data_IF_169487171765
#
_entry.id   IF_169487171765
#
_cell.length_a   1.000
_cell.length_b   1.000
_cell.length_c   1.000
_cell.angle_alpha   90.00
_cell.angle_beta   90.00
_cell.angle_gamma   90.00
#
_symmetry.space_group_name_H-M   'P 1'
#
loop_
_entity.id
_entity.type
_entity.pdbx_description
1 polymer ?
#
# COMPACT_ATOMS: atom_id res chain seq x y z
N UNK A 1 -12.42 -31.38 -9.18
CA UNK A 1 -13.11 -30.41 -9.06
C UNK A 1 -13.61 -29.15 -10.44
N UNK A 2 -14.64 -29.11 -10.56
CA UNK A 2 -14.47 -27.77 -11.84
C UNK A 2 -14.47 -26.67 -11.51
N UNK A 3 -13.45 -25.82 -11.08
CA UNK A 3 -13.76 -24.67 -10.51
C UNK A 3 -14.46 -23.60 -12.21
N UNK A 4 -15.88 -23.04 -11.38
CA UNK A 4 -16.78 -22.59 -11.94
C UNK A 4 -16.59 -21.52 -12.48
N UNK A 5 -16.13 -20.53 -13.16
CA UNK A 5 -15.74 -19.21 -13.22
C UNK A 5 -16.85 -18.56 -13.37
N UNK A 6 -16.98 -17.34 -12.15
CA UNK A 6 -18.03 -16.32 -12.15
C UNK A 6 -17.74 -15.40 -13.06
N UNK A 7 -18.02 -15.22 -14.29
CA UNK A 7 -17.51 -14.08 -15.14
C UNK A 7 -18.36 -12.85 -14.96
N UNK A 8 -19.25 -12.68 -14.20
CA UNK A 8 -20.17 -11.33 -13.54
C UNK A 8 -19.09 -10.72 -12.61
N UNK A 9 -18.87 -11.63 -11.82
CA UNK A 9 -17.91 -11.00 -10.95
C UNK A 9 -16.39 -10.72 -11.45
N UNK A 10 -16.01 -11.55 -12.35
CA UNK A 10 -14.19 -11.20 -13.19
C UNK A 10 -14.60 -10.06 -13.41
N UNK A 11 -15.86 -9.67 -14.40
CA UNK A 11 -16.08 -8.10 -15.52
C UNK A 11 -16.25 -7.09 -14.23
N UNK A 12 -16.97 -7.43 -13.29
CA UNK A 12 -17.44 -6.18 -12.04
C UNK A 12 -15.61 -5.88 -11.45
N UNK A 13 -14.94 -7.02 -11.27
CA UNK A 13 -14.10 -6.62 -10.51
C UNK A 13 -12.75 -6.33 -11.17
N UNK A 14 -12.90 -6.51 -12.45
CA UNK A 14 -11.61 -5.99 -13.58
C UNK A 14 -12.30 -4.38 -13.73
N UNK A 15 -13.45 -4.00 -13.82
CA UNK A 15 -13.96 -3.33 -14.10
C UNK A 15 -13.72 -1.45 -13.32
N UNK A 16 -13.76 -1.94 -11.85
CA UNK A 16 -13.47 -1.66 -10.29
C UNK A 16 -12.43 -1.58 -10.35
N UNK A 17 -11.31 -2.25 -10.71
CA UNK A 17 -9.71 -2.38 -11.05
C UNK A 17 -9.04 -1.50 -11.77
N UNK A 18 -9.61 -0.70 -12.98
CA UNK A 18 -9.88 -0.18 -13.60
C UNK A 18 -10.07 1.36 -13.71
N UNK A 19 -10.98 1.29 -12.80
CA UNK A 19 -11.32 2.32 -12.11
C UNK A 19 -10.32 3.35 -11.02
N UNK A 20 -10.18 2.56 -10.08
CA UNK A 20 -9.72 2.80 -9.36
C UNK A 20 -7.68 2.80 -9.89
N UNK A 21 -7.51 2.30 -10.99
CA UNK A 21 -6.30 2.62 -11.29
C UNK A 21 -6.22 4.08 -12.71
N UNK A 22 -7.01 4.21 -13.11
CA UNK A 22 -7.29 5.59 -13.52
C UNK A 22 -7.30 6.99 -12.95
N UNK A 23 -8.27 6.47 -11.76
CA UNK A 23 -8.58 7.22 -10.62
C UNK A 23 -6.69 7.55 -10.01
N UNK A 24 -6.02 6.65 -9.96
CA UNK A 24 -4.67 7.21 -9.21
C UNK A 24 -3.83 7.46 -9.97
N UNK A 25 -3.76 7.00 -11.31
CA UNK A 25 -2.89 7.83 -11.99
C UNK A 25 -3.36 9.45 -12.79
N UNK A 26 -4.66 9.67 -12.55
CA UNK A 26 -5.14 10.82 -13.07
C UNK A 26 -4.74 11.70 -11.73
N UNK A 27 -4.91 11.43 -10.51
CA UNK A 27 -4.40 12.13 -8.98
C UNK A 27 -3.15 12.35 -9.11
N UNK A 28 -2.33 11.65 -8.88
CA UNK A 28 -0.75 11.65 -9.51
C UNK A 28 -0.75 12.82 -10.37
N UNK A 29 -1.21 13.03 -11.56
CA UNK A 29 -0.72 13.54 -12.55
C UNK A 29 -1.34 15.22 -12.20
N UNK A 30 -2.57 15.30 -12.30
CA UNK A 30 -3.63 16.37 -11.99
C UNK A 30 -4.13 16.72 -11.03
N UNK A 31 -3.58 16.06 -9.38
CA UNK A 31 -4.12 16.43 -8.15
C UNK A 31 -5.97 16.53 -7.85
N UNK A 32 -6.30 17.29 -7.11
CA UNK A 32 -7.60 17.36 -6.43
C UNK A 32 -8.43 17.44 -7.64
N UNK A 33 -8.18 18.25 -8.56
CA UNK A 33 -8.80 18.26 -9.88
C UNK A 33 -9.01 16.96 -10.95
N UNK A 34 -8.14 16.23 -10.89
CA UNK A 34 -8.39 15.07 -11.84
C UNK A 34 -9.40 14.87 -12.18
N UNK A 35 -10.63 14.60 -11.50
CA UNK A 35 -12.12 14.28 -12.15
C UNK A 35 -12.41 15.31 -13.10
N UNK A 36 -12.13 16.77 -13.18
CA UNK A 36 -11.91 17.58 -14.38
C UNK A 36 -10.93 17.03 -15.19
N UNK A 37 -10.37 16.53 -15.31
CA UNK A 37 -9.38 16.29 -16.33
C UNK A 37 -9.51 14.45 -16.99
N UNK A 38 -10.37 14.31 -16.83
CA UNK A 38 -10.82 13.16 -17.56
C UNK A 38 -11.17 13.18 -19.02
N UNK A 39 -11.24 14.34 -19.49
CA UNK A 39 -11.41 14.70 -21.03
C UNK A 39 -12.63 13.76 -21.11
N UNK A 40 -14.06 13.60 -20.54
CA UNK A 40 -15.37 13.16 -20.66
C UNK A 40 -16.34 14.06 -21.57
N UNK A 41 -17.14 13.53 -22.17
CA UNK A 41 -18.22 14.71 -22.78
C UNK A 41 -19.02 14.73 -21.75
N UNK A 42 -19.83 16.25 -21.25
CA UNK A 42 -21.11 16.60 -20.49
C UNK A 42 -21.81 15.61 -20.33
N UNK A 43 -22.09 15.06 -21.40
CA UNK A 43 -23.34 13.89 -21.86
C UNK A 43 -23.22 12.81 -20.91
N UNK A 44 -21.73 12.70 -21.25
CA UNK A 44 -21.45 11.06 -20.69
C UNK A 44 -21.31 11.20 -18.69
N UNK A 45 -20.73 12.33 -18.35
CA UNK A 45 -20.61 12.63 -17.40
C UNK A 45 -22.72 12.65 -16.71
N UNK A 46 -23.08 13.09 -17.69
CA UNK A 46 -24.62 13.13 -16.83
C UNK A 46 -25.47 11.92 -16.61
N UNK A 47 -25.11 11.05 -18.03
CA UNK A 47 -25.06 9.53 -18.10
C UNK A 47 -25.04 8.77 -17.17
N UNK A 48 -23.43 8.68 -16.15
CA UNK A 48 -23.29 8.12 -15.09
C UNK A 48 -23.85 8.47 -13.54
N UNK A 49 -24.48 9.88 -14.01
CA UNK A 49 -25.01 10.43 -12.71
C UNK A 49 -26.50 9.92 -12.41
N UNK A 50 -27.16 9.75 -14.01
CA UNK A 50 -28.31 8.97 -14.10
C UNK A 50 -27.92 7.71 -13.42
N UNK A 51 -27.06 6.84 -13.87
CA UNK A 51 -26.97 5.45 -13.74
C UNK A 51 -27.02 5.17 -12.42
N UNK A 52 -25.95 6.32 -11.54
CA UNK A 52 -25.82 6.28 -9.97
C UNK A 52 -27.35 6.31 -9.40
N UNK A 53 -27.88 7.53 -9.56
CA UNK A 53 -29.50 7.62 -9.43
C UNK A 53 -30.41 6.14 -9.94
N UNK A 54 -30.40 6.15 -10.81
CA UNK A 54 -31.40 4.68 -10.99
C UNK A 54 -30.91 3.25 -9.83
N UNK A 55 -29.17 3.23 -9.91
CA UNK A 55 -28.76 2.06 -9.28
C UNK A 55 -29.28 2.97 -7.58
N UNK A 56 -29.17 3.67 -7.00
CA UNK A 56 -29.55 4.31 -5.79
C UNK A 56 -31.14 3.84 -5.60
N UNK A 57 -32.19 3.96 -6.39
CA UNK A 57 -33.30 3.69 -6.55
C UNK A 57 -33.69 2.45 -6.04
N UNK A 58 -32.69 1.30 -6.82
CA UNK A 58 -32.89 -0.10 -6.60
C UNK A 58 -32.47 -0.64 -5.87
N UNK A 59 -31.27 0.10 -4.87
CA UNK A 59 -31.11 -0.62 -3.39
C UNK A 59 -31.25 0.19 -2.62
N UNK A 60 -32.12 0.74 -2.24
CA UNK A 60 -32.93 1.51 -1.23
C UNK A 60 -32.48 1.36 0.29
N UNK A 61 -31.23 2.56 0.08
CA UNK A 61 -30.85 2.43 1.36
C UNK A 61 -29.27 2.07 1.47
N UNK A 62 -29.01 1.06 1.35
CA UNK A 62 -27.41 0.39 1.41
C UNK A 62 -26.51 1.41 0.57
N UNK A 63 -25.46 0.87 1.23
CA UNK A 63 -24.29 1.73 0.93
C UNK A 63 -23.78 1.64 -0.54
N UNK A 64 -23.92 2.83 -1.23
CA UNK A 64 -23.51 3.04 -2.94
C UNK A 64 -21.98 3.21 -2.81
N UNK A 65 -21.55 3.34 -4.31
CA UNK A 65 -20.00 3.96 -4.13
C UNK A 65 -20.38 5.43 -4.63
N UNK A 66 -20.11 6.46 -3.90
CA UNK A 66 -20.29 7.71 -4.35
C UNK A 66 -19.47 8.42 -5.86
N UNK A 67 -18.10 7.39 -5.57
CA UNK A 67 -17.50 8.06 -6.59
C UNK A 67 -18.09 7.75 -8.28
N UNK A 68 -18.49 9.11 -8.95
CA UNK A 68 -18.89 9.23 -9.86
C UNK A 68 -17.98 7.85 -11.17
N UNK A 69 -16.72 8.02 -11.16
CA UNK A 69 -16.17 6.91 -12.21
C UNK A 69 -16.71 5.58 -11.65
N UNK A 70 -17.51 5.57 -11.22
CA UNK A 70 -17.39 3.74 -10.65
C UNK A 70 -18.46 3.57 -12.09
N UNK A 71 -19.64 4.42 -12.59
CA UNK A 71 -20.61 4.35 -13.08
C UNK A 71 -20.22 4.29 -14.90
N UNK A 72 -18.98 4.54 -15.08
CA UNK A 72 -18.62 4.51 -16.12
C UNK A 72 -17.65 2.98 -16.46
N UNK A 73 -18.14 2.28 -17.94
CA UNK A 73 -18.35 1.23 -18.20
C UNK A 73 -16.98 1.13 -19.16
N UNK A 74 -17.07 -0.45 -19.62
CA UNK A 74 -15.78 -0.68 -20.57
C UNK A 74 -15.50 0.31 -21.44
N UNK A 75 -16.47 0.68 -22.17
CA UNK A 75 -16.34 1.85 -23.16
C UNK A 75 -15.77 3.36 -22.99
N UNK A 76 -16.13 3.76 -21.84
CA UNK A 76 -15.30 4.89 -20.77
C UNK A 76 -14.29 4.88 -20.81
N UNK A 77 -14.19 3.52 -20.00
CA UNK A 77 -12.78 2.89 -19.96
C UNK A 77 -11.56 2.80 -20.39
N UNK A 78 -11.87 2.28 -21.84
CA UNK A 78 -11.09 2.57 -23.15
C UNK A 78 -10.77 4.13 -23.43
N UNK A 79 -12.21 4.96 -23.54
CA UNK A 79 -12.01 6.32 -23.98
C UNK A 79 -11.46 6.90 -23.26
N UNK A 80 -10.98 6.77 -21.52
CA UNK A 80 -10.26 7.29 -21.17
C UNK A 80 -8.85 7.21 -20.93
N UNK A 81 -8.27 5.85 -21.00
CA UNK A 81 -7.01 5.24 -21.88
C UNK A 81 -6.65 5.73 -22.51
N UNK A 82 -7.13 5.64 -24.14
CA UNK A 82 -6.73 6.31 -24.73
C UNK A 82 -6.38 7.61 -24.75
N UNK A 83 -7.05 8.31 -24.21
CA UNK A 83 -7.01 9.87 -23.93
C UNK A 83 -5.77 10.91 -23.50
N UNK A 84 -5.68 9.82 -22.55
CA UNK A 84 -4.57 9.90 -21.26
C UNK A 84 -3.10 8.55 -21.47
N UNK A 85 -3.07 8.04 -22.06
CA UNK A 85 -1.99 6.93 -22.77
C UNK A 85 -0.50 7.44 -22.12
N UNK A 86 -0.18 8.33 -22.32
CA UNK A 86 0.96 8.72 -21.99
C UNK A 86 1.25 9.60 -20.57
N UNK A 87 0.00 9.60 -19.67
CA UNK A 87 0.10 10.34 -18.73
C UNK A 87 0.60 9.36 -17.46
N UNK A 88 0.81 8.09 -17.84
CA UNK A 88 1.13 6.78 -17.11
C UNK A 88 0.91 5.37 -17.61
N UNK A 89 -0.28 5.31 -18.54
CA UNK A 89 -0.89 4.15 -18.87
C UNK A 89 0.04 3.63 -19.66
N UNK A 90 1.16 4.02 -20.87
CA UNK A 90 1.61 3.32 -21.33
C UNK A 90 2.62 2.45 -20.72
N UNK A 91 3.35 3.25 -19.27
CA UNK A 91 3.95 2.46 -18.57
C UNK A 91 3.80 1.06 -17.72
N UNK A 92 2.42 1.07 -17.48
CA UNK A 92 1.58 0.08 -17.05
C UNK A 92 1.38 -1.37 -18.06
N UNK A 93 1.03 -0.24 -18.97
CA UNK A 93 0.28 -1.14 -19.57
C UNK A 93 0.72 -2.11 -21.20
N UNK A 94 1.76 -1.07 -21.32
CA UNK A 94 3.00 -1.35 -22.42
C UNK A 94 2.26 -0.90 -24.08
N UNK A 95 1.67 -1.89 -24.79
CA UNK A 95 0.88 -1.70 -26.29
C UNK A 95 -0.68 -1.55 -26.04
N UNK A 96 -0.68 0.05 -26.30
CA UNK A 96 -1.96 0.79 -26.32
C UNK A 96 -2.93 -0.24 -27.40
N UNK A 97 -2.78 -0.66 -28.16
CA UNK A 97 -3.60 -1.84 -29.34
C UNK A 97 -4.44 -3.20 -28.64
N UNK A 98 -3.27 -3.61 -27.92
CA UNK A 98 -3.73 -5.00 -27.35
C UNK A 98 -4.74 -4.57 -26.07
N UNK A 99 -4.64 -3.52 -24.99
CA UNK A 99 -5.18 -3.07 -24.20
C UNK A 99 -6.47 -2.90 -24.88
N UNK A 100 -6.73 -2.02 -26.32
CA UNK A 100 -7.72 -1.64 -26.45
C UNK A 100 -8.41 -2.98 -26.49
N UNK A 101 -8.02 -3.83 -27.18
CA UNK A 101 -8.24 -5.43 -28.13
C UNK A 101 -9.01 -6.00 -26.88
N UNK A 102 -8.09 -6.02 -26.02
CA UNK A 102 -8.91 -6.82 -24.78
C UNK A 102 -10.18 -6.03 -23.89
N UNK A 103 -10.19 -4.35 -24.04
CA UNK A 103 -11.15 -3.63 -23.27
C UNK A 103 -12.54 -3.59 -24.06
N UNK A 104 -12.19 -3.82 -25.41
CA UNK A 104 -13.87 -4.25 -26.39
C UNK A 104 -13.98 -5.84 -26.58
N UNK A 105 -13.05 -6.82 -26.02
CA UNK A 105 -13.89 -7.94 -25.75
C UNK A 105 -14.62 -7.84 -24.02
N UNK A 106 -14.28 -7.15 -23.32
CA UNK A 106 -14.54 -7.36 -22.12
C UNK A 106 -15.98 -6.47 -22.01
N UNK A 107 -16.45 -5.32 -23.08
CA UNK A 107 -17.56 -4.37 -23.39
C UNK A 107 -17.95 -5.44 -24.16
N UNK A 108 -17.66 -6.26 -24.88
CA UNK A 108 -19.12 -7.54 -25.70
C UNK A 108 -19.67 -8.34 -24.84
N UNK A 109 -19.10 -8.48 -23.91
CA UNK A 109 -19.17 -9.90 -23.28
C UNK A 109 -19.66 -9.60 -21.84
N UNK A 110 -20.22 -8.05 -21.39
CA UNK A 110 -20.56 -7.34 -20.34
C UNK A 110 -22.02 -6.82 -20.72
N UNK A 111 -22.16 -7.17 -22.43
CA UNK A 111 -23.21 -6.29 -22.98
C UNK A 111 -24.48 -6.83 -22.89
N UNK A 112 -25.73 -5.88 -21.91
CA UNK A 112 -27.04 -6.74 -21.26
C UNK A 112 -27.69 -7.54 -22.29
N UNK A 113 -27.72 -7.20 -23.70
CA UNK A 113 -28.26 -8.13 -24.57
C UNK A 113 -27.70 -9.77 -24.92
N UNK A 114 -26.53 -9.54 -24.48
CA UNK A 114 -25.61 -10.56 -24.69
C UNK A 114 -26.10 -11.32 -23.04
N UNK A 115 -26.55 -10.87 -22.05
CA UNK A 115 -27.13 -11.51 -20.55
C UNK A 115 -28.45 -12.24 -21.04
N UNK A 116 -29.38 -12.06 -21.89
CA UNK A 116 -29.86 -13.15 -22.10
C UNK A 116 -29.69 -14.49 -23.14
N UNK A 117 -27.98 -14.17 -23.13
CA UNK A 117 -27.32 -15.50 -23.82
C UNK A 117 -26.38 -16.35 -22.43
N UNK A 118 -27.11 -17.45 -21.73
CA UNK A 118 -25.74 -18.10 -21.22
C UNK A 118 -24.25 -17.71 -22.09
N UNK A 119 -23.34 -17.11 -20.69
CA UNK A 119 -21.63 -17.35 -21.57
C UNK A 119 -21.05 -18.87 -21.56
N UNK A 120 -20.52 -18.87 -22.93
CA UNK A 120 -20.10 -20.23 -23.24
C UNK A 120 -18.98 -20.41 -22.12
N UNK A 121 -18.44 -21.52 -22.32
CA UNK A 121 -17.35 -22.13 -21.03
C UNK A 121 -15.92 -21.00 -21.44
N UNK A 122 -15.94 -21.32 -22.91
CA UNK A 122 -14.37 -20.66 -23.81
C UNK A 122 -14.69 -19.09 -23.64
N UNK A 123 -16.10 -17.91 -23.33
CA UNK A 123 -16.12 -16.83 -23.19
C UNK A 123 -15.63 -16.59 -21.76
N UNK A 124 -15.89 -17.63 -20.72
CA UNK A 124 -16.26 -17.52 -19.03
C UNK A 124 -14.24 -17.75 -18.91
N UNK A 125 -13.26 -18.21 -19.62
CA UNK A 125 -12.30 -18.58 -19.57
C UNK A 125 -11.22 -17.61 -20.03
N UNK A 126 -11.99 -16.80 -21.48
CA UNK A 126 -11.40 -15.73 -22.18
C UNK A 126 -11.53 -14.63 -20.89
N UNK A 127 -12.50 -13.97 -20.01
CA UNK A 127 -12.91 -13.15 -19.18
C UNK A 127 -11.86 -13.61 -17.77
N UNK A 128 -11.78 -14.66 -17.42
CA UNK A 128 -10.74 -14.90 -16.46
C UNK A 128 -9.39 -14.51 -17.18
N UNK A 129 -9.09 -15.22 -18.06
CA UNK A 129 -7.71 -14.91 -18.91
C UNK A 129 -7.40 -12.84 -18.86
N UNK A 130 -8.21 -12.11 -19.70
CA UNK A 130 -8.00 -11.17 -19.63
C UNK A 130 -8.07 -9.80 -18.53
N UNK A 131 -9.08 -10.19 -17.27
CA UNK A 131 -9.10 -9.96 -16.06
C UNK A 131 -7.54 -9.84 -15.77
N UNK A 132 -6.88 -11.45 -15.54
CA UNK A 132 -5.83 -11.68 -14.62
C UNK A 132 -4.88 -11.45 -15.33
N UNK A 133 -4.47 -10.85 -16.69
CA UNK A 133 -3.44 -10.21 -17.41
C UNK A 133 -3.29 -8.59 -17.22
N UNK A 134 -4.76 -8.25 -17.06
CA UNK A 134 -4.79 -6.87 -17.14
C UNK A 134 -4.50 -6.67 -15.87
N UNK A 135 -5.05 -6.89 -14.52
CA UNK A 135 -4.68 -6.74 -13.13
C UNK A 135 -3.45 -7.15 -12.94
N UNK A 136 -3.06 -8.21 -13.32
CA UNK A 136 -1.53 -8.07 -12.89
C UNK A 136 -0.88 -7.40 -13.94
N UNK A 137 -0.94 -6.34 -14.08
CA UNK A 137 0.12 -5.47 -15.05
C UNK A 137 -0.37 -4.38 -14.04
N UNK A 138 -1.67 -3.75 -13.59
CA UNK A 138 -1.68 -3.09 -12.52
C UNK A 138 -1.29 -3.23 -11.15
N UNK A 139 -0.88 -4.40 -10.56
CA UNK A 139 -0.08 -4.37 -9.75
C UNK A 139 1.31 -4.53 -9.96
N UNK A 140 1.97 -5.07 -10.72
CA UNK A 140 3.66 -4.78 -11.24
C UNK A 140 3.95 -3.40 -11.41
N UNK A 141 2.78 -2.38 -12.33
CA UNK A 141 2.65 -0.83 -12.22
C UNK A 141 3.19 -0.15 -10.71
N UNK A 142 2.21 -0.80 -9.84
CA UNK A 142 2.02 -0.11 -8.47
C UNK A 142 2.87 -0.54 -7.79
N UNK A 143 3.69 -1.89 -7.70
CA UNK A 143 5.33 -2.34 -7.16
C UNK A 143 6.23 -1.62 -7.68
N UNK A 144 6.21 -0.99 -8.95
CA UNK A 144 7.13 -0.16 -9.55
C UNK A 144 7.63 0.92 -9.49
N UNK A 145 6.30 2.01 -8.64
CA UNK A 145 6.43 3.44 -8.60
C UNK A 145 6.29 3.86 -6.83
N UNK A 146 5.33 2.54 -6.15
CA UNK A 146 5.10 3.10 -4.57
C UNK A 146 6.41 2.40 -3.88
N UNK A 147 7.47 3.40 -3.43
CA UNK A 147 8.32 3.19 -2.06
C UNK A 147 7.29 2.85 -1.42
N UNK A 148 7.82 1.36 -0.35
CA UNK A 148 7.26 1.39 0.73
C UNK A 148 7.67 2.19 1.52
N UNK A 149 8.47 2.96 1.23
CA UNK A 149 8.70 4.30 2.94
C UNK A 149 7.48 5.24 3.01
N UNK A 150 7.18 5.15 1.35
CA UNK A 150 6.04 6.23 1.26
C UNK A 150 4.84 6.12 1.85
N UNK A 151 4.64 4.89 2.56
CA UNK A 151 3.48 4.17 3.21
C UNK A 151 3.26 4.13 4.59
N UNK A 152 4.66 3.77 5.02
CA UNK A 152 4.87 3.64 6.12
C UNK A 152 6.22 4.48 7.29
N UNK A 153 5.99 4.47 8.57
CA UNK A 153 6.64 5.49 9.33
C UNK A 153 7.95 4.82 9.09
N UNK A 154 9.39 5.81 9.50
CA UNK A 154 10.74 5.18 8.94
C UNK A 154 11.57 6.26 10.39
N UNK A 155 11.99 5.17 10.90
CA UNK A 155 13.05 5.83 11.56
C UNK A 155 14.47 7.03 10.99
N UNK A 156 14.33 8.27 11.34
CA UNK A 156 15.17 8.91 10.46
C UNK A 156 16.23 8.76 11.27
N UNK A 157 16.80 9.10 12.64
CA UNK A 157 17.64 9.17 13.40
C UNK A 157 17.66 7.99 14.91
N UNK A 158 18.60 7.30 15.30
CA UNK A 158 18.63 6.93 16.81
C UNK A 158 19.66 6.97 16.88
N UNK A 159 19.63 6.88 18.28
CA UNK A 159 20.71 7.47 19.23
C UNK A 159 21.14 7.23 20.74
N UNK A 160 21.85 7.21 20.96
CA UNK A 160 22.08 6.92 22.69
C UNK A 160 23.03 8.39 23.11
N UNK A 161 22.79 7.97 24.53
CA UNK A 161 23.53 9.22 25.48
C UNK A 161 25.15 9.62 25.15
N UNK A 162 25.75 8.26 24.78
CA UNK A 162 27.25 7.50 24.74
C UNK A 162 28.14 8.66 23.40
N UNK A 163 27.06 8.94 22.30
CA UNK A 163 27.93 9.79 21.27
C UNK A 163 27.69 8.71 20.14
N UNK A 164 26.87 7.51 19.99
CA UNK A 164 26.78 6.47 19.00
C UNK A 164 25.10 7.08 18.31
N UNK A 165 25.37 6.73 16.99
CA UNK A 165 23.51 7.57 16.39
C UNK A 165 24.03 6.53 14.72
N UNK A 166 22.86 7.03 14.40
CA UNK A 166 22.31 6.15 13.11
C UNK A 166 21.41 6.95 12.16
N UNK A 167 22.22 7.49 11.39
CA UNK A 167 20.93 8.00 10.04
C UNK A 167 20.25 6.74 9.42
N UNK A 168 18.93 6.33 9.38
CA UNK A 168 18.27 5.31 8.90
C UNK A 168 17.23 5.69 7.78
N UNK A 169 17.52 6.49 6.97
CA UNK A 169 15.91 6.87 5.96
C UNK A 169 15.90 5.32 5.20
N UNK A 170 16.17 4.75 5.50
CA UNK A 170 16.12 3.62 4.06
C UNK A 170 16.24 1.98 5.08
N UNK A 171 15.25 1.81 6.11
CA UNK A 171 14.92 0.96 7.65
C UNK A 171 16.18 0.23 7.90
N UNK A 172 15.40 -0.89 8.36
CA UNK A 172 16.22 -1.92 9.23
C UNK A 172 17.97 -2.09 9.12
N UNK A 173 18.64 -1.85 10.15
CA UNK A 173 19.79 -1.65 10.26
C UNK A 173 20.40 -2.46 11.85
N UNK A 174 21.36 -3.19 11.39
CA UNK A 174 22.34 -3.48 12.64
C UNK A 174 23.57 -2.90 13.08
N UNK A 175 23.30 -2.11 13.99
CA UNK A 175 25.32 -1.89 14.37
C UNK A 175 25.92 -1.83 15.52
N UNK A 176 26.88 -2.15 15.16
CA UNK A 176 28.07 -2.42 16.10
C UNK A 176 28.40 -1.71 16.83
N UNK A 177 28.18 -1.30 18.27
CA UNK A 177 28.58 -0.48 19.20
C UNK A 177 30.32 -0.63 20.25
N UNK A 178 30.70 0.73 19.48
CA UNK A 178 31.85 0.15 20.13
C UNK A 178 32.75 0.02 21.53
N UNK A 179 31.43 0.85 22.06
CA UNK A 179 31.45 0.94 23.86
C UNK A 179 31.09 -0.65 24.88
N UNK A 180 32.21 -0.48 25.27
CA UNK A 180 32.02 -1.44 26.41
C UNK A 180 31.35 -1.07 27.63
N UNK A 181 30.33 -1.61 27.79
CA UNK A 181 29.24 -1.67 28.89
C UNK A 181 29.95 -2.61 30.48
N UNK A 182 28.84 -2.18 31.33
CA UNK A 182 29.49 -3.02 32.30
C UNK A 182 27.99 -3.16 33.37
N UNK A 183 27.58 -4.56 33.72
CA UNK A 183 26.68 -4.51 35.14
C UNK A 183 26.39 -2.95 35.50
N UNK A 184 25.46 -2.32 35.80
CA UNK A 184 25.30 -1.30 36.41
C UNK A 184 24.66 -0.14 35.58
N UNK A 185 25.71 0.03 33.97
CA UNK A 185 25.58 0.90 33.58
C UNK A 185 24.09 1.44 33.18
N UNK A 186 24.18 2.61 33.06
CA UNK A 186 22.37 3.11 31.92
C UNK A 186 22.62 3.83 31.43
N UNK A 187 22.23 3.56 30.12
CA UNK A 187 22.61 4.48 28.19
C UNK A 187 20.98 4.54 28.37
N UNK A 188 20.67 5.84 27.83
CA UNK A 188 19.62 6.03 27.25
C UNK A 188 19.33 6.52 26.03
N UNK A 189 18.28 5.83 25.15
CA UNK A 189 17.88 5.78 23.79
C UNK A 189 17.15 6.83 23.22
N UNK A 190 17.44 7.48 22.02
CA UNK A 190 16.17 7.80 21.59
C UNK A 190 16.39 7.90 20.36
N UNK A 191 14.68 7.94 19.20
CA UNK A 191 14.05 7.96 18.06
C UNK A 191 13.94 8.73 17.74
N UNK A 192 14.04 9.57 16.30
CA UNK A 192 13.88 10.67 15.76
C UNK A 192 13.04 9.63 14.47
N UNK A 193 11.21 9.71 14.30
CA UNK A 193 10.89 9.03 13.05
C UNK A 193 9.89 10.16 12.76
N UNK A 194 9.48 9.51 11.55
CA UNK A 194 8.08 10.59 11.09
C UNK A 194 7.40 9.69 10.33
N UNK A 195 5.83 9.57 10.32
CA UNK A 195 4.74 8.73 9.60
C UNK A 195 4.53 10.05 7.93
N UNK A 196 4.70 9.28 6.77
CA UNK A 196 4.11 9.66 5.40
C UNK A 196 2.64 10.68 5.63
N UNK A 197 1.85 10.60 6.30
CA UNK A 197 0.51 10.55 6.64
C UNK A 197 0.59 11.76 7.85
N UNK A 198 1.33 11.81 8.34
CA UNK A 198 1.61 12.67 10.03
C UNK A 198 0.82 11.70 10.94
N UNK A 199 0.28 10.56 10.92
CA UNK A 199 -0.30 9.82 11.98
C UNK A 199 1.12 9.78 13.36
N UNK A 200 0.08 9.38 14.67
CA UNK A 200 0.53 9.25 15.76
C UNK A 200 1.25 7.81 15.96
N UNK A 201 2.60 8.15 16.47
CA UNK A 201 3.75 7.19 16.45
C UNK A 201 4.00 6.45 17.54
N UNK A 202 3.97 5.13 17.63
CA UNK A 202 4.37 4.80 19.20
C UNK A 202 5.70 3.97 19.19
N UNK A 203 6.47 3.82 19.94
CA UNK A 203 7.82 3.51 19.83
C UNK A 203 7.84 3.14 20.81
N UNK A 204 8.71 1.67 21.16
CA UNK A 204 9.50 1.18 21.66
C UNK A 204 11.05 0.49 21.88
N UNK A 205 11.77 0.25 22.93
CA UNK A 205 12.92 0.07 23.21
C UNK A 205 13.04 -0.82 24.28
N UNK A 206 13.87 -1.70 23.52
CA UNK A 206 13.58 -3.42 24.59
C UNK A 206 14.57 -4.67 23.55
N UNK A 207 15.02 -5.32 24.69
CA UNK A 207 16.07 -6.30 24.78
C UNK A 207 15.15 -7.53 23.58
N UNK A 208 15.94 -8.10 22.57
CA UNK A 208 15.18 -8.88 21.84
C UNK A 208 14.62 -9.79 22.68
N UNK A 209 13.20 -10.22 22.40
CA UNK A 209 12.67 -11.78 23.00
C UNK A 209 12.27 -11.29 24.24
N UNK A 210 12.38 -10.02 24.64
CA UNK A 210 11.27 -9.44 25.54
C UNK A 210 9.90 -8.69 25.02
N UNK A 211 8.91 -9.12 25.80
CA UNK A 211 7.59 -8.25 25.39
C UNK A 211 7.49 -7.46 24.59
N UNK A 212 6.88 -6.30 23.60
CA UNK A 212 7.05 -4.92 23.12
C UNK A 212 6.71 -4.06 24.05
N UNK A 213 7.23 -3.08 24.62
CA UNK A 213 7.23 -1.86 25.32
C UNK A 213 6.29 -0.76 24.58
N UNK A 214 5.07 -1.00 23.81
CA UNK A 214 4.74 -0.03 23.36
C UNK A 214 4.43 1.35 23.84
N UNK A 215 4.79 2.83 23.48
CA UNK A 215 4.29 3.58 24.20
C UNK A 215 4.80 5.10 23.64
N UNK A 216 4.48 6.35 23.63
CA UNK A 216 4.45 7.42 23.29
C UNK A 216 5.57 7.84 22.92
N UNK A 217 6.79 7.83 24.62
CA UNK A 217 7.96 8.50 24.46
C UNK A 217 9.01 7.99 23.53
N UNK A 218 9.23 8.43 22.55
CA UNK A 218 10.43 8.28 21.92
C UNK A 218 11.66 7.90 22.50
N UNK A 219 11.97 8.13 24.02
CA UNK A 219 13.26 7.57 24.70
C UNK A 219 12.45 6.52 25.34
N UNK A 220 14.39 5.99 25.96
CA UNK A 220 14.02 4.86 27.03
C UNK A 220 15.19 5.14 27.71
N UNK A 221 15.57 4.96 28.83
CA UNK A 221 16.86 4.39 29.77
C UNK A 221 16.82 3.06 30.31
N UNK A 222 17.79 2.22 29.29
CA UNK A 222 18.38 0.65 30.19
C UNK A 222 19.56 1.10 30.53
N UNK A 223 18.94 0.13 31.82
CA UNK A 223 20.19 -0.33 32.95
C UNK A 223 20.70 -1.61 32.67
N UNK A 224 21.94 -1.78 32.49
CA UNK A 224 22.09 -3.13 32.29
C UNK A 224 22.61 -4.19 33.60
N UNK A 225 22.17 -5.51 33.10
CA UNK A 225 22.08 -6.42 34.31
C UNK A 225 22.98 -7.84 33.93
N UNK A 226 23.28 -8.48 35.24
CA UNK A 226 23.89 -9.71 34.92
C UNK A 226 23.42 -10.72 33.84
N UNK A 227 22.35 -10.77 33.35
CA UNK A 227 21.87 -11.01 32.00
C UNK A 227 22.27 -10.87 30.64
N UNK A 228 22.72 -9.44 30.63
CA UNK A 228 23.41 -8.75 29.53
C UNK A 228 24.98 -8.84 29.42
N UNK A 229 25.77 -9.63 30.21
CA UNK A 229 26.83 -9.97 29.73
C UNK A 229 27.04 -10.62 28.94
N UNK A 230 28.19 -9.95 27.83
CA UNK A 230 28.06 -11.18 26.71
C UNK A 230 29.11 -10.06 25.56
N UNK A 231 29.40 -10.36 24.67
CA UNK A 231 30.13 -9.94 23.36
C UNK A 231 28.94 -9.64 22.71
N UNK A 232 27.94 -9.47 22.54
CA UNK A 232 26.84 -9.17 21.86
C UNK A 232 25.42 -9.42 22.97
N UNK A 233 25.26 -7.95 23.08
CA UNK A 233 23.57 -7.51 23.86
C UNK A 233 23.06 -6.18 22.91
N UNK A 234 22.25 -7.02 22.60
CA UNK A 234 21.07 -5.71 21.57
C UNK A 234 20.04 -5.50 21.83
N UNK A 235 20.16 -4.30 21.50
CA UNK A 235 18.95 -3.23 22.07
C UNK A 235 18.22 -2.99 20.81
N UNK A 236 16.91 -3.17 20.69
CA UNK A 236 16.17 -3.08 19.62
C UNK A 236 15.10 -1.95 19.71
N UNK A 237 15.34 -0.55 18.93
CA UNK A 237 14.34 0.24 18.72
C UNK A 237 13.29 0.37 17.65
N UNK A 238 12.11 0.41 17.74
CA UNK A 238 11.63 0.15 16.79
C UNK A 238 9.76 1.28 16.78
N UNK A 239 9.34 1.58 15.67
CA UNK A 239 8.52 2.35 15.52
C UNK A 239 7.44 2.07 14.80
N UNK A 240 6.08 2.09 15.08
CA UNK A 240 4.81 2.03 14.30
C UNK A 240 3.88 3.12 14.50
N UNK A 241 3.36 3.23 13.72
CA UNK A 241 1.92 4.19 12.98
C UNK A 241 1.00 3.42 14.33
N UNK A 242 -0.57 4.32 14.19
CA UNK A 242 -1.92 4.32 15.18
C UNK A 242 -2.78 3.69 14.38
N UNK A 243 -2.08 2.75 12.98
CA UNK A 243 -2.97 2.63 12.04
C UNK A 243 -3.32 1.19 12.12
N UNK A 244 -4.58 0.69 11.30
CA UNK A 244 -4.87 -0.89 11.07
C UNK A 244 -3.67 -1.89 10.60
N UNK A 245 -2.72 -1.26 9.97
CA UNK A 245 -1.46 -2.01 9.93
C UNK A 245 -0.47 -1.62 9.65
N UNK A 246 1.06 -2.71 9.56
CA UNK A 246 2.29 -2.02 9.63
C UNK A 246 3.38 -2.79 8.76
N UNK A 247 4.12 -2.31 8.37
CA UNK A 247 5.64 -2.37 7.44
C UNK A 247 6.12 -3.90 7.55
N UNK A 248 6.19 -4.39 9.07
CA UNK A 248 6.42 -5.62 8.97
C UNK A 248 6.07 -6.44 10.13
N UNK A 249 4.38 -6.54 10.12
CA UNK A 249 3.56 -7.64 10.87
C UNK A 249 4.11 -7.21 12.17
N UNK A 250 3.93 -5.35 13.15
CA UNK A 250 3.70 -5.42 14.23
C UNK A 250 4.64 -4.50 14.72
N UNK A 251 5.50 -3.61 13.41
CA UNK A 251 5.97 -2.36 13.74
C UNK A 251 6.56 -2.04 11.95
N UNK A 252 6.49 -0.44 11.98
CA UNK A 252 7.05 0.09 10.75
C UNK A 252 8.00 -0.32 10.23
N UNK A 253 8.88 0.30 11.48
CA UNK A 253 10.44 0.27 11.09
C UNK A 253 10.97 -0.19 12.36
N UNK A 254 12.70 -0.71 12.25
CA UNK A 254 13.52 -0.88 12.99
C UNK A 254 14.94 -0.79 13.00
N UNK A 255 15.38 -0.67 13.97
CA UNK A 255 16.89 -0.18 14.45
C UNK A 255 17.27 -0.92 15.48
N UNK A 256 18.84 -2.07 15.59
CA UNK A 256 19.52 -2.50 16.26
C UNK A 256 20.52 -1.77 16.89
N UNK A 257 21.18 -1.48 18.05
CA UNK A 257 22.32 -1.17 18.61
C UNK A 257 22.84 -2.73 19.08
N UNK A 258 24.39 -3.21 18.82
CA UNK A 258 24.63 -3.95 19.49
C UNK A 258 26.33 -3.76 20.50
N UNK A 259 25.78 -3.98 21.46
CA UNK A 259 26.38 -3.75 22.39
C UNK A 259 27.63 -4.53 23.18
N UNK A 260 28.91 -4.50 23.67
CA UNK A 260 29.68 -5.67 24.34
C UNK A 260 29.20 -5.10 25.88
N UNK A 261 29.16 -6.54 27.05
CA UNK A 261 28.80 -6.14 28.58
C UNK A 261 29.48 -6.63 29.10
N UNK A 262 30.37 -6.75 30.17
CA UNK A 262 31.68 -7.08 30.86
C UNK A 262 30.53 -7.18 32.58
N UNK A 263 31.33 -7.89 33.27
CA UNK A 263 30.85 -8.31 34.74
C UNK A 263 30.90 -6.42 35.33
N UNK A 264 30.59 -6.50 36.51
CA UNK A 264 31.06 -5.09 37.38
C UNK A 264 32.64 -5.55 37.63
N UNK A 265 32.68 -3.93 37.62
CA UNK A 265 34.36 -4.25 38.65
C UNK A 265 33.80 -4.44 39.95
N UNK A 266 35.10 -5.72 40.31
CA UNK A 266 34.55 -6.27 41.82
C UNK A 266 35.03 -5.19 42.96
#
# INVERSE_FOLDING_TARGET
MSSSIDAESELKSLENAMRDFIQLILERKHGANWMGALKVTPARIEAWKERRTIEQARLGGKALDERLLYYADFYDIRSILRKHWDEGFAAAFGDLRTTEVFLEQMEKLRDPNAHRRELTSHQKWLIAGISGELRTRIVLHRGKGENVDDYFPLIELARDNLGNFAPLPNGLKFIEIKNVLRVGDSVEFQIIATDPYGADLKYSIHRPGQPYDWSHENNKTITFDKADIGKTCDIQMMVKSTRGYTAFHGHDDLVQFRYTVLPAVG
#
